data_IF_820383261094
#
_entry.id   IF_820383261094
#
_cell.length_a   1.000
_cell.length_b   1.000
_cell.length_c   1.000
_cell.angle_alpha   90.00
_cell.angle_beta   90.00
_cell.angle_gamma   90.00
#
_symmetry.space_group_name_H-M   'P 1'
#
loop_
_entity.id
_entity.type
_entity.pdbx_description
1 polymer ?
#
# COMPACT_ATOMS: atom_id res chain seq x y z
N UNK A 1 -17.04 -16.21 0.42
CA UNK A 1 -16.18 -16.66 0.90
C UNK A 1 -14.76 -15.53 1.32
N UNK A 2 -14.10 -15.83 2.20
CA UNK A 2 -13.09 -14.58 2.19
C UNK A 2 -12.21 -14.14 1.08
N UNK A 3 -11.57 -14.94 0.01
CA UNK A 3 -11.28 -14.67 -1.09
C UNK A 3 -12.08 -13.59 -1.77
N UNK A 4 -12.90 -13.96 -2.45
CA UNK A 4 -14.62 -13.20 -3.40
C UNK A 4 -14.61 -11.73 -2.57
N UNK A 5 -14.66 -11.84 -1.44
CA UNK A 5 -15.53 -10.73 -0.72
C UNK A 5 -14.46 -9.66 -0.23
N UNK A 6 -12.78 -10.13 -0.02
CA UNK A 6 -11.88 -9.35 0.28
C UNK A 6 -11.52 -8.64 -1.24
N UNK A 7 -11.29 -9.45 -2.45
CA UNK A 7 -11.10 -8.44 -3.78
C UNK A 7 -12.28 -7.46 -4.31
N UNK A 8 -13.50 -8.24 -3.82
CA UNK A 8 -14.51 -6.97 -4.44
C UNK A 8 -14.81 -5.69 -3.21
N UNK A 9 -14.30 -5.53 -2.04
CA UNK A 9 -13.87 -4.78 -1.08
C UNK A 9 -13.05 -4.03 -1.44
N UNK A 10 -11.79 -4.95 -1.66
CA UNK A 10 -10.51 -3.76 -2.39
C UNK A 10 -11.31 -2.78 -4.08
N UNK A 11 -12.03 -3.55 -4.48
CA UNK A 11 -12.02 -2.95 -5.52
C UNK A 11 -13.14 -2.04 -5.32
N UNK A 12 -14.00 -1.84 -4.81
CA UNK A 12 -15.03 -1.03 -4.64
C UNK A 12 -14.52 0.09 -3.96
N UNK A 13 -13.55 0.38 -2.88
CA UNK A 13 -12.89 1.44 -2.43
C UNK A 13 -11.85 1.96 -3.49
N UNK A 14 -11.37 1.60 -4.84
CA UNK A 14 -10.79 1.79 -5.29
C UNK A 14 -9.19 1.42 -5.00
N UNK A 15 -9.35 -0.02 -4.15
CA UNK A 15 -7.76 0.25 -3.53
C UNK A 15 -6.82 -1.60 -4.09
N UNK A 16 -7.51 -1.87 -5.15
CA UNK A 16 -6.92 -3.21 -5.45
C UNK A 16 -5.71 -3.18 -5.85
N UNK A 17 -4.95 -1.85 -5.52
CA UNK A 17 -3.54 -2.05 -6.46
C UNK A 17 -2.65 -1.53 -4.44
N UNK A 18 -3.55 -1.72 -3.84
CA UNK A 18 -2.97 -0.70 -2.82
C UNK A 18 -3.55 -1.49 -1.28
N UNK A 19 -4.77 -2.85 -1.11
CA UNK A 19 -5.11 -3.72 -0.56
C UNK A 19 -3.87 -4.28 0.62
N UNK A 20 -3.78 -4.48 2.11
CA UNK A 20 -2.50 -4.78 2.32
C UNK A 20 -3.13 -6.14 3.32
N UNK A 21 -2.30 -7.06 3.39
CA UNK A 21 -2.73 -8.71 3.51
C UNK A 21 -1.75 -8.87 5.08
N UNK A 22 -2.21 -10.01 5.89
CA UNK A 22 -1.93 -10.58 6.97
C UNK A 22 -2.44 -11.71 7.15
N UNK A 23 -1.27 -13.08 7.18
CA UNK A 23 -1.56 -14.32 7.21
C UNK A 23 -1.08 -14.28 8.90
N UNK A 24 -1.73 -15.08 10.16
CA UNK A 24 -1.18 -14.85 11.05
C UNK A 24 -1.80 -15.74 12.08
N UNK A 25 -1.29 -16.13 12.91
CA UNK A 25 -1.23 -17.50 13.93
C UNK A 25 -1.58 -16.85 15.48
N UNK A 26 -2.06 -16.17 15.88
CA UNK A 26 -2.50 -15.67 17.08
C UNK A 26 -2.08 -16.18 18.24
N UNK A 27 -2.55 -17.75 17.93
CA UNK A 27 -1.95 -18.74 19.14
C UNK A 27 -0.80 -19.01 19.59
N UNK A 28 0.17 -18.87 18.25
CA UNK A 28 1.57 -18.96 18.40
C UNK A 28 2.05 -17.86 18.17
N UNK A 29 1.80 -16.28 17.94
CA UNK A 29 2.42 -15.47 17.45
C UNK A 29 3.07 -15.26 16.36
N UNK A 30 3.30 -16.27 15.58
CA UNK A 30 3.64 -16.33 14.23
C UNK A 30 2.54 -15.18 13.02
N UNK A 31 3.37 -14.37 12.49
CA UNK A 31 2.72 -13.99 10.90
C UNK A 31 3.20 -13.35 9.91
N UNK A 32 2.88 -13.10 8.78
CA UNK A 32 3.35 -13.29 7.35
C UNK A 32 2.92 -12.04 6.77
N UNK A 33 3.18 -10.97 6.86
CA UNK A 33 2.47 -9.75 5.73
C UNK A 33 3.02 -9.85 4.77
N UNK A 34 2.40 -9.28 3.66
CA UNK A 34 2.59 -9.81 2.61
C UNK A 34 1.86 -8.38 1.39
N UNK A 35 2.26 -8.17 0.08
CA UNK A 35 1.62 -7.71 -0.84
C UNK A 35 0.42 -8.36 -1.42
N UNK A 36 -0.61 -8.01 -1.73
CA UNK A 36 -1.83 -8.65 -2.47
C UNK A 36 -2.23 -8.37 -3.63
N UNK A 37 -0.96 -7.60 -4.22
CA UNK A 37 -1.22 -7.58 -5.72
C UNK A 37 -0.30 -9.17 -6.55
N UNK A 38 -0.46 -9.64 -7.64
CA UNK A 38 -0.01 -10.10 -8.81
C UNK A 38 1.47 -9.41 -8.45
N UNK A 39 2.19 -10.20 -9.53
CA UNK A 39 4.48 -9.75 -9.71
C UNK A 39 3.70 -9.10 -10.94
N UNK A 40 3.07 -8.61 -11.61
CA UNK A 40 2.47 -7.86 -12.87
C UNK A 40 4.31 -7.92 -13.44
N UNK A 41 4.75 -8.82 -13.94
CA UNK A 41 5.92 -9.33 -14.87
C UNK A 41 6.29 -8.41 -16.26
N UNK A 42 5.48 -7.54 -16.92
CA UNK A 42 5.46 -6.57 -17.75
C UNK A 42 5.87 -5.58 -17.37
N UNK A 43 6.21 -4.89 -16.03
CA UNK A 43 6.27 -3.61 -15.73
C UNK A 43 7.87 -4.21 -14.58
N UNK A 44 8.13 -5.70 -14.73
CA UNK A 44 9.48 -5.65 -14.26
C UNK A 44 10.42 -4.70 -14.30
N UNK A 45 11.61 -3.83 -13.45
CA UNK A 45 12.30 -2.67 -13.61
C UNK A 45 11.85 -1.53 -14.33
N UNK A 46 10.43 -0.89 -14.79
CA UNK A 46 10.15 -0.18 -15.10
C UNK A 46 9.80 1.09 -13.96
N UNK A 47 9.97 0.86 -12.86
CA UNK A 47 9.76 1.89 -11.79
C UNK A 47 8.42 2.54 -11.96
N UNK A 48 7.19 1.91 -12.53
CA UNK A 48 5.47 2.10 -12.59
C UNK A 48 5.11 1.20 -11.21
N UNK A 49 5.72 0.36 -10.78
CA UNK A 49 5.15 -0.56 -9.64
C UNK A 49 4.46 0.18 -8.12
N UNK A 50 2.84 0.10 -7.91
CA UNK A 50 2.50 0.84 -6.68
C UNK A 50 2.89 0.01 -4.95
N UNK A 51 3.92 0.64 -4.65
CA UNK A 51 4.65 0.29 -3.23
C UNK A 51 3.54 0.02 -2.26
N UNK A 52 2.40 0.63 -2.38
CA UNK A 52 1.59 0.92 -1.21
C UNK A 52 0.72 -0.43 -0.66
N UNK A 53 0.77 -1.50 -1.13
CA UNK A 53 0.17 -3.02 -0.65
C UNK A 53 1.40 -3.11 0.42
N UNK A 54 2.54 -3.45 -0.17
CA UNK A 54 3.38 -3.80 0.90
C UNK A 54 3.78 -2.95 1.85
N UNK A 55 3.76 -1.52 1.80
CA UNK A 55 3.71 -0.14 2.42
C UNK A 55 2.35 -0.71 3.40
N UNK A 56 1.69 -0.90 3.58
CA UNK A 56 0.59 -0.59 4.45
C UNK A 56 0.60 -2.36 5.34
N UNK A 57 0.77 -3.30 4.53
CA UNK A 57 1.08 -4.26 5.01
C UNK A 57 1.95 -4.62 5.82
N UNK A 58 3.36 -3.72 5.71
CA UNK A 58 4.71 -3.03 6.56
C UNK A 58 3.55 -2.36 7.93
N UNK A 59 2.55 -1.71 7.72
CA UNK A 59 1.80 -0.87 8.96
C UNK A 59 1.13 -2.14 9.53
N UNK A 60 0.42 -3.00 8.99
CA UNK A 60 0.13 -4.14 9.86
C UNK A 60 1.08 -4.81 10.76
N UNK A 61 2.19 -5.19 9.94
CA UNK A 61 3.05 -5.51 11.02
C UNK A 61 3.73 -4.93 12.34
N UNK A 62 4.10 -3.27 11.73
CA UNK A 62 4.35 -2.34 13.09
C UNK A 62 3.02 -2.35 13.96
N UNK A 63 1.77 -2.50 13.80
CA UNK A 63 0.65 -2.20 14.69
C UNK A 63 1.22 -3.92 15.16
N UNK A 64 1.01 -5.01 14.80
CA UNK A 64 1.23 -5.90 15.23
C UNK A 64 2.61 -6.22 16.38
N UNK A 65 3.38 -5.42 16.57
CA UNK A 65 4.59 -5.37 17.40
C UNK A 65 4.39 -4.53 18.13
N UNK A 66 3.25 -3.79 18.16
CA UNK A 66 2.66 -2.69 19.05
C UNK A 66 3.42 -1.69 18.39
N UNK A 67 4.05 -1.15 17.72
CA UNK A 67 4.62 -0.08 17.01
C UNK A 67 3.69 1.02 16.54
N UNK A 68 2.57 1.05 17.51
CA UNK A 68 1.48 2.07 16.25
C UNK A 68 2.05 3.70 16.00
N UNK A 69 2.64 4.36 16.30
CA UNK A 69 2.96 5.44 16.44
C UNK A 69 3.89 5.86 14.99
N UNK A 70 4.84 4.66 14.64
CA UNK A 70 5.38 4.53 13.58
C UNK A 70 4.63 3.89 12.29
N UNK A 71 3.52 3.09 12.71
CA UNK A 71 2.25 2.76 11.73
C UNK A 71 1.52 3.86 11.22
N UNK A 72 1.34 4.81 12.39
CA UNK A 72 1.01 6.30 11.61
C UNK A 72 1.20 7.19 11.17
N UNK A 73 2.78 7.05 11.46
CA UNK A 73 3.62 8.59 10.62
C UNK A 73 3.56 7.71 9.02
N UNK A 74 3.63 6.49 8.71
CA UNK A 74 3.21 5.69 7.25
C UNK A 74 1.75 6.15 6.62
N UNK A 75 1.05 5.84 7.34
CA UNK A 75 -0.58 6.32 7.02
C UNK A 75 -0.81 7.86 6.92
N UNK A 76 -0.26 8.68 7.70
CA UNK A 76 -1.07 10.23 7.68
C UNK A 76 0.29 10.27 6.34
N UNK A 77 1.20 10.17 5.91
CA UNK A 77 2.04 10.29 4.72
C UNK A 77 1.43 10.25 3.61
N UNK A 78 1.15 9.04 3.51
CA UNK A 78 0.06 8.21 2.35
C UNK A 78 -0.70 9.18 2.17
N UNK A 79 -1.92 8.97 2.48
CA UNK A 79 -3.02 9.92 2.83
C UNK A 79 -2.72 11.56 2.90
N UNK A 80 -1.71 11.99 3.21
CA UNK A 80 -1.14 13.66 2.18
C UNK A 80 -0.55 13.53 1.18
N UNK A 81 0.13 12.72 0.65
CA UNK A 81 0.35 12.64 -0.67
C UNK A 81 -0.53 12.26 -1.58
N UNK A 82 -1.86 11.67 -1.13
CA UNK A 82 -2.84 11.37 -2.11
C UNK A 82 -3.58 12.69 -2.29
N UNK A 83 -3.93 13.30 -1.24
CA UNK A 83 -4.91 14.32 -0.82
C UNK A 83 -4.49 15.42 -1.79
N UNK A 84 -2.98 15.73 -1.82
CA UNK A 84 -2.18 16.41 -2.70
C UNK A 84 -2.06 15.85 -4.40
N UNK A 85 -2.51 14.77 -5.18
CA UNK A 85 -2.60 13.71 -5.95
C UNK A 85 -1.05 13.42 -5.90
N UNK A 86 -0.57 13.10 -5.56
CA UNK A 86 0.68 12.36 -5.76
C UNK A 86 0.51 10.87 -6.02
N UNK A 87 0.70 10.00 -6.32
CA UNK A 87 0.68 9.12 -6.37
C UNK A 87 1.53 7.80 -7.62
N UNK A 88 1.57 6.96 -7.31
CA UNK A 88 2.11 5.98 -9.55
C UNK A 88 0.98 6.02 -10.12
N UNK A 89 1.19 5.84 -11.53
CA UNK A 89 0.85 6.14 -12.63
C UNK A 89 -0.63 5.41 -12.71
N UNK A 90 -0.43 4.53 -12.21
CA UNK A 90 -2.10 3.22 -12.05
C UNK A 90 -3.06 4.14 -11.02
N UNK A 91 -3.20 5.00 -9.78
CA UNK A 91 -3.58 5.41 -9.23
C UNK A 91 -3.93 7.22 -9.33
N UNK A 92 -2.41 7.42 -9.83
CA UNK A 92 -2.46 9.28 -10.45
C UNK A 92 -3.78 9.20 -11.80
N UNK A 93 -3.65 8.49 -12.48
CA UNK A 93 -4.54 8.18 -13.70
C UNK A 93 -5.75 9.15 -13.08
N UNK A 94 -6.36 8.83 -12.47
CA UNK A 94 -7.57 8.30 -11.65
C UNK A 94 -8.13 9.60 -10.94
N UNK A 95 -6.83 10.64 -10.47
CA UNK A 95 -7.11 12.06 -9.72
C UNK A 95 -7.22 13.10 -10.15
N UNK A 96 -8.10 14.17 -9.90
CA UNK A 96 -8.85 14.92 -10.83
C UNK A 96 -7.11 16.35 -10.95
N UNK A 97 -6.35 15.97 -9.90
CA UNK A 97 -5.09 16.82 -9.95
C UNK A 97 -3.44 15.66 -10.06
N UNK A 98 -3.66 14.46 -11.01
CA UNK A 98 -2.69 13.81 -10.76
C UNK A 98 -1.20 13.93 -10.92
N UNK A 99 -0.65 13.56 -10.31
CA UNK A 99 1.04 14.33 -10.72
C UNK A 99 1.69 12.36 -10.45
N UNK A 100 1.82 11.74 -11.75
CA UNK A 100 2.06 10.33 -11.26
C UNK A 100 4.07 10.63 -11.15
N UNK A 101 3.94 9.59 -10.13
CA UNK A 101 5.31 9.18 -9.69
C UNK A 101 5.94 7.93 -9.98
N UNK A 102 7.04 8.05 -10.24
CA UNK A 102 7.60 6.62 -9.95
C UNK A 102 8.06 5.64 -8.90
N UNK A 103 8.13 4.44 -8.86
CA UNK A 103 8.50 3.91 -7.66
C UNK A 103 8.85 4.71 -6.09
N UNK A 104 10.33 4.31 -6.75
CA UNK A 104 11.27 5.08 -6.01
C UNK A 104 11.09 6.90 -5.71
N UNK A 105 10.19 7.55 -6.62
CA UNK A 105 10.07 8.60 -6.55
C UNK A 105 8.78 8.69 -5.34
N UNK A 106 8.20 8.25 -5.38
CA UNK A 106 6.97 8.13 -4.27
C UNK A 106 7.39 7.58 -3.11
N UNK A 107 8.22 6.64 -2.95
CA UNK A 107 8.79 5.86 -1.83
C UNK A 107 9.57 7.03 -0.51
N UNK A 108 10.07 7.72 -1.53
CA UNK A 108 11.18 9.15 -1.22
C UNK A 108 10.16 10.43 -0.90
N UNK A 109 9.21 10.25 -1.46
CA UNK A 109 8.24 11.33 -1.12
C UNK A 109 7.37 10.94 0.10
N UNK A 110 6.88 9.53 0.02
CA UNK A 110 6.51 9.23 1.89
C UNK A 110 7.43 9.56 2.69
N UNK A 111 8.65 9.18 2.79
CA UNK A 111 9.67 9.38 3.81
C UNK A 111 10.05 10.61 4.01
N UNK A 112 9.92 11.37 3.02
CA UNK A 112 10.26 13.07 3.14
C UNK A 112 8.83 14.10 4.03
N UNK A 113 7.26 12.91 4.09
CA UNK A 113 6.35 13.09 4.41
C UNK A 113 6.04 12.45 5.49
N UNK A 114 7.30 11.92 6.16
CA UNK A 114 6.61 10.94 7.79
C UNK A 114 6.88 12.35 8.88
#
# INVERSE_FOLDING_TARGET
NGDYISDQLAAMVGGIGIAPGANINYQTGHAIFEATHGTAPDIVGKEKANPCSLLLSGVMMLEYMGWNEAGRLITASLERLFEEGCATPDLARFMQNGKPQTTSQFVQKTIANL
#
